data_IF_739214837317
#
_entry.id   IF_739214837317
#
_cell.length_a   1.000
_cell.length_b   1.000
_cell.length_c   1.000
_cell.angle_alpha   90.00
_cell.angle_beta   90.00
_cell.angle_gamma   90.00
#
_symmetry.space_group_name_H-M   'P 1'
#
loop_
_entity.id
_entity.type
_entity.pdbx_description
1 polymer ?
#
# COMPACT_ATOMS: atom_id res chain seq x y z
N UNK A 1 -4.52 18.68 12.65
CA UNK A 1 -5.04 17.60 12.23
C UNK A 1 -3.69 16.37 12.12
N UNK A 2 -2.37 16.05 13.10
CA UNK A 2 -1.42 15.16 12.99
C UNK A 2 -0.61 15.40 13.92
N UNK A 3 -0.45 15.68 14.86
CA UNK A 3 0.73 15.43 16.30
C UNK A 3 -0.06 14.10 16.75
N UNK A 4 -0.25 12.97 17.06
CA UNK A 4 -0.16 12.05 17.77
C UNK A 4 0.46 10.37 17.75
N UNK A 5 1.55 10.70 16.75
CA UNK A 5 3.03 9.81 15.82
C UNK A 5 4.01 9.90 16.25
N UNK A 6 4.17 10.72 16.83
CA UNK A 6 5.83 11.46 17.19
C UNK A 6 6.00 11.36 18.85
N UNK A 7 5.28 10.61 19.25
CA UNK A 7 6.13 10.78 20.92
C UNK A 7 6.23 9.43 21.13
N UNK A 8 6.23 8.15 20.58
CA UNK A 8 6.31 6.92 21.04
C UNK A 8 7.80 6.55 20.70
N UNK A 9 8.59 7.62 19.79
CA UNK A 9 10.08 6.96 19.62
C UNK A 9 11.13 7.95 19.98
N UNK A 10 11.01 8.75 21.17
CA UNK A 10 11.92 9.51 21.63
C UNK A 10 12.01 9.25 23.28
N UNK A 11 11.55 8.29 23.82
CA UNK A 11 11.54 8.26 25.19
C UNK A 11 12.92 7.26 25.63
N UNK A 12 14.06 7.91 24.94
CA UNK A 12 15.16 7.08 26.21
C UNK A 12 15.72 7.07 27.04
N UNK A 13 14.32 7.81 28.45
CA UNK A 13 14.86 8.16 29.65
C UNK A 13 14.02 8.39 30.72
N UNK A 14 13.44 7.02 30.95
CA UNK A 14 12.22 7.40 31.75
C UNK A 14 12.25 5.19 32.14
N UNK A 15 13.22 4.57 32.55
CA UNK A 15 12.45 3.04 33.08
C UNK A 15 13.46 3.40 34.37
N UNK A 16 12.11 3.13 35.47
CA UNK A 16 12.53 2.74 37.33
C UNK A 16 13.64 2.22 37.06
N UNK A 17 14.97 1.82 37.90
CA UNK A 17 15.95 1.07 38.23
C UNK A 17 15.56 -0.41 39.00
N UNK A 18 13.94 -0.48 39.21
CA UNK A 18 13.85 -1.95 40.07
C UNK A 18 13.96 -3.20 39.68
N UNK A 19 13.01 -3.46 38.03
CA UNK A 19 12.78 -4.17 37.85
C UNK A 19 13.62 -5.18 37.17
N UNK A 20 15.00 -4.97 37.16
CA UNK A 20 16.07 -6.18 36.44
C UNK A 20 16.33 -7.29 36.92
N UNK A 21 15.46 -8.43 37.64
CA UNK A 21 15.61 -9.52 37.97
C UNK A 21 14.57 -10.49 36.85
N UNK A 22 13.57 -9.76 36.09
CA UNK A 22 12.38 -10.49 35.13
C UNK A 22 12.71 -10.21 33.85
N UNK A 23 13.98 -9.39 33.77
CA UNK A 23 14.17 -8.56 31.77
C UNK A 23 14.92 -9.34 31.29
N UNK A 24 15.63 -10.67 31.87
CA UNK A 24 16.76 -11.32 30.53
C UNK A 24 15.94 -12.02 30.00
N UNK A 25 14.88 -12.36 29.94
CA UNK A 25 14.19 -13.35 29.04
C UNK A 25 12.95 -12.42 28.40
N UNK A 26 12.54 -11.17 28.72
CA UNK A 26 11.97 -10.11 27.77
C UNK A 26 12.47 -9.62 27.23
N UNK A 27 14.19 -9.36 27.41
CA UNK A 27 14.77 -8.54 26.38
C UNK A 27 15.77 -9.02 24.96
N UNK A 28 15.56 -10.45 25.16
CA UNK A 28 16.01 -11.24 23.63
C UNK A 28 14.81 -10.97 22.78
N UNK A 29 13.73 -11.20 23.55
CA UNK A 29 12.44 -11.00 22.28
C UNK A 29 11.91 -9.84 21.77
N UNK A 30 12.40 -8.63 22.91
CA UNK A 30 12.33 -7.42 22.39
C UNK A 30 13.06 -6.41 21.68
N UNK A 31 14.05 -6.97 21.69
CA UNK A 31 15.44 -6.43 20.67
C UNK A 31 15.04 -7.17 19.23
N UNK A 32 14.63 -8.24 19.05
CA UNK A 32 14.65 -8.46 17.29
C UNK A 32 12.95 -7.78 17.16
N UNK A 33 12.27 -7.63 17.33
CA UNK A 33 10.86 -6.98 17.39
C UNK A 33 11.00 -5.59 17.13
N UNK A 34 12.38 -4.63 17.97
CA UNK A 34 12.30 -3.70 17.41
C UNK A 34 12.98 -3.24 16.35
N UNK A 35 13.68 -4.23 16.13
CA UNK A 35 14.92 -4.40 14.64
C UNK A 35 14.08 -4.21 13.66
N UNK A 36 12.80 -5.14 13.36
CA UNK A 36 11.70 -5.17 12.71
C UNK A 36 10.92 -4.13 12.08
N UNK A 37 10.45 -3.69 13.46
CA UNK A 37 9.85 -2.44 13.22
C UNK A 37 10.98 -1.16 12.86
N UNK A 38 12.00 -1.03 13.16
CA UNK A 38 12.77 0.20 12.84
C UNK A 38 13.73 0.25 11.62
N UNK A 39 13.26 -1.22 10.48
CA UNK A 39 13.62 -1.80 9.59
C UNK A 39 12.36 -1.17 8.68
N UNK A 40 11.38 -2.02 9.13
CA UNK A 40 9.60 -1.15 8.65
C UNK A 40 9.39 0.19 8.13
N UNK A 41 10.20 1.03 9.47
CA UNK A 41 10.33 2.54 9.54
C UNK A 41 10.74 2.83 8.49
N UNK A 42 11.85 2.39 8.67
CA UNK A 42 13.39 3.12 7.58
C UNK A 42 12.88 3.06 6.13
N UNK A 43 12.05 1.41 5.78
CA UNK A 43 11.83 1.16 4.74
C UNK A 43 10.59 2.23 4.11
N UNK A 44 9.41 2.08 4.87
CA UNK A 44 8.46 3.29 4.62
C UNK A 44 9.22 4.88 4.64
N UNK A 45 10.52 5.24 5.10
CA UNK A 45 10.76 6.66 5.39
C UNK A 45 11.56 7.03 3.46
N UNK A 46 11.90 5.56 3.26
CA UNK A 46 12.71 5.15 2.11
C UNK A 46 12.23 5.56 1.19
N UNK A 47 10.64 5.38 0.73
CA UNK A 47 9.50 5.11 -0.17
C UNK A 47 8.57 6.33 0.06
N UNK A 48 9.12 7.38 0.86
CA UNK A 48 8.26 9.04 0.79
C UNK A 48 8.36 9.30 -0.63
N UNK A 49 9.13 9.82 -1.64
CA UNK A 49 9.62 10.45 -2.73
C UNK A 49 8.82 10.07 -3.32
N UNK A 50 8.62 8.52 -3.83
CA UNK A 50 8.06 7.80 -4.28
C UNK A 50 6.54 8.13 -4.01
N UNK A 51 6.17 7.82 -2.97
CA UNK A 51 4.62 8.63 -2.60
C UNK A 51 4.23 9.81 -2.60
N UNK A 52 4.95 11.00 -2.19
CA UNK A 52 4.86 12.26 -2.65
C UNK A 52 4.32 12.24 -4.70
N UNK A 53 5.05 11.81 -4.94
CA UNK A 53 5.35 11.70 -7.00
C UNK A 53 4.17 11.41 -6.77
N UNK A 54 3.15 10.25 -6.34
CA UNK A 54 2.25 9.74 -7.02
C UNK A 54 1.33 10.50 -6.38
N UNK A 55 1.42 10.85 -5.11
CA UNK A 55 0.08 12.07 -4.72
C UNK A 55 -0.24 13.01 -6.06
N UNK A 56 0.92 13.52 -6.06
CA UNK A 56 1.57 14.63 -7.34
C UNK A 56 0.54 13.98 -8.26
N UNK A 57 1.31 13.08 -9.44
CA UNK A 57 0.29 12.47 -10.29
C UNK A 57 -0.95 12.19 -10.57
N UNK A 58 -1.71 11.56 -9.11
CA UNK A 58 -2.64 11.84 -8.91
C UNK A 58 -3.52 13.01 -9.35
N UNK A 59 -3.68 14.19 -8.65
CA UNK A 59 -3.67 15.85 -8.66
C UNK A 59 -3.62 15.90 -10.26
N UNK A 60 -2.75 15.79 -11.05
CA UNK A 60 -2.42 16.38 -11.91
C UNK A 60 -3.67 15.46 -13.00
N UNK A 61 -3.59 13.72 -12.69
CA UNK A 61 -5.04 13.22 -13.67
C UNK A 61 -5.87 13.67 -13.26
N UNK A 62 -6.71 14.04 -12.14
CA UNK A 62 -7.95 14.57 -11.45
C UNK A 62 -8.46 15.91 -11.81
N UNK A 63 -7.23 16.83 -12.76
CA UNK A 63 -7.45 17.55 -13.42
C UNK A 63 -7.13 19.17 -12.11
N UNK A 64 -6.27 19.05 -10.94
CA UNK A 64 -6.12 19.12 -9.93
C UNK A 64 -4.07 20.08 -10.22
N UNK A 65 -4.35 20.53 -11.83
CA UNK A 65 -3.16 21.20 -12.07
C UNK A 65 -2.07 21.84 -10.75
N UNK A 66 -2.84 22.99 -11.12
CA UNK A 66 -2.68 24.19 -10.41
C UNK A 66 -2.54 24.22 -8.63
N UNK A 67 -2.78 22.79 -8.54
CA UNK A 67 -2.47 22.67 -6.68
C UNK A 67 -1.43 22.80 -5.84
N UNK A 68 0.02 22.66 -6.78
CA UNK A 68 1.08 22.40 -6.01
C UNK A 68 1.20 24.00 -5.33
N UNK A 69 1.94 24.13 -4.23
CA UNK A 69 2.53 25.31 -3.44
C UNK A 69 3.77 25.95 -4.00
N UNK A 70 3.50 27.16 -3.81
CA UNK A 70 4.89 28.11 -4.42
C UNK A 70 5.10 29.21 -3.38
N UNK A 71 6.31 29.21 -2.83
CA UNK A 71 6.52 30.04 -2.08
C UNK A 71 6.81 31.65 -2.31
N UNK A 72 6.46 32.66 -1.93
CA UNK A 72 6.28 33.91 -2.52
C UNK A 72 7.75 34.14 -1.65
N UNK A 73 8.50 35.25 -2.10
CA UNK A 73 9.43 35.99 -1.91
C UNK A 73 9.40 37.02 -0.45
N UNK A 74 7.98 36.90 -0.16
CA UNK A 74 7.50 37.58 1.26
C UNK A 74 7.60 36.16 2.19
N UNK A 75 7.69 35.42 1.77
CA UNK A 75 7.97 33.99 2.87
C UNK A 75 6.37 33.00 3.25
N UNK A 76 5.20 33.75 2.67
CA UNK A 76 3.56 33.41 2.18
C UNK A 76 4.10 32.02 1.39
N UNK A 77 3.04 30.97 1.50
CA UNK A 77 2.78 30.10 0.48
C UNK A 77 1.69 30.03 0.33
N UNK A 78 1.22 30.19 -1.09
CA UNK A 78 -0.18 29.96 -1.78
C UNK A 78 -0.10 28.53 -2.96
N UNK A 79 -1.22 28.34 -3.36
CA UNK A 79 -1.41 27.33 -4.57
C UNK A 79 -0.80 28.25 -5.90
N UNK A 80 0.09 27.45 -6.82
CA UNK A 80 -0.28 27.91 -7.97
C UNK A 80 -1.05 28.56 -8.72
N UNK A 81 -2.87 27.92 -8.50
CA UNK A 81 -3.89 28.98 -8.80
C UNK A 81 -3.95 29.83 -8.04
N UNK A 82 -3.35 30.50 -7.23
CA UNK A 82 -3.74 31.69 -6.17
C UNK A 82 -2.74 32.58 -6.72
N UNK A 83 -1.50 32.06 -6.81
CA UNK A 83 -0.63 32.88 -7.52
C UNK A 83 -0.37 33.58 -8.71
N UNK A 84 -1.19 32.46 -9.67
CA UNK A 84 -1.75 32.73 -11.44
C UNK A 84 -2.72 33.76 -11.48
N UNK A 85 -3.85 34.09 -10.63
CA UNK A 85 -5.17 34.85 -9.78
C UNK A 85 -4.17 36.48 -9.69
N UNK A 86 -3.19 36.26 -8.92
CA UNK A 86 -3.16 37.37 -8.24
C UNK A 86 -2.45 38.19 -9.40
N UNK A 87 -1.70 37.58 -10.27
CA UNK A 87 -0.82 38.31 -11.70
C UNK A 87 -2.39 38.46 -12.23
N UNK A 88 -2.99 38.19 -12.18
CA UNK A 88 -4.20 38.70 -13.35
C UNK A 88 -4.28 37.90 -14.38
N UNK A 89 -3.80 36.51 -14.28
CA UNK A 89 -3.81 35.44 -15.40
C UNK A 89 -4.95 34.33 -14.76
N UNK A 90 -5.70 33.90 -15.77
CA UNK A 90 -6.55 32.38 -15.70
C UNK A 90 -5.91 31.52 -16.44
N UNK A 91 -6.22 30.52 -14.90
CA UNK A 91 -5.50 29.14 -14.88
C UNK A 91 -6.61 28.23 -15.79
N UNK A 92 -5.82 28.03 -16.83
CA UNK A 92 -6.83 27.17 -17.82
C UNK A 92 -6.31 25.41 -17.35
N UNK A 93 -7.50 25.04 -17.59
CA UNK A 93 -7.58 23.23 -17.52
C UNK A 93 -8.12 22.49 -18.01
N UNK A 94 -6.95 22.15 -19.01
CA UNK A 94 -7.05 21.06 -19.93
C UNK A 94 -6.66 20.24 -19.25
N UNK A 95 -7.76 18.68 -19.27
CA UNK A 95 -6.71 17.28 -18.62
C UNK A 95 -6.80 15.99 -19.33
N UNK A 96 -5.37 16.40 -20.14
CA UNK A 96 -5.40 15.48 -21.27
C UNK A 96 -4.94 14.42 -20.90
N UNK A 97 -4.46 14.02 -19.65
CA UNK A 97 -3.42 13.06 -19.12
C UNK A 97 -4.70 12.32 -19.05
N UNK A 98 -6.09 12.82 -18.21
CA UNK A 98 -6.98 12.04 -17.80
C UNK A 98 -7.57 11.07 -19.06
N UNK A 99 -7.79 11.53 -20.28
CA UNK A 99 -8.29 11.43 -21.27
C UNK A 99 -7.48 10.29 -21.97
N UNK A 100 -6.31 10.34 -21.63
CA UNK A 100 -5.10 9.57 -22.29
C UNK A 100 -5.37 8.29 -21.29
N UNK A 101 -5.34 8.49 -20.50
CA UNK A 101 -5.64 7.52 -19.05
C UNK A 101 -6.59 6.21 -19.46
N UNK A 102 -7.91 6.99 -19.78
CA UNK A 102 -9.43 6.74 -19.75
C UNK A 102 -9.30 5.99 -21.50
N UNK A 103 -8.71 6.12 -22.46
CA UNK A 103 -8.54 5.74 -23.53
C UNK A 103 -7.72 4.31 -23.25
N UNK A 104 -6.98 4.16 -22.91
CA UNK A 104 -6.13 3.12 -22.88
C UNK A 104 -6.79 2.30 -21.71
N UNK A 105 -7.35 2.57 -20.77
CA UNK A 105 -8.16 1.53 -19.63
C UNK A 105 -8.97 0.89 -20.69
N UNK A 106 -9.90 2.14 -21.99
CA UNK A 106 -11.20 1.44 -22.47
C UNK A 106 -10.59 0.32 -23.61
N UNK A 107 -9.58 0.70 -24.06
CA UNK A 107 -8.99 -0.60 -25.04
C UNK A 107 -8.73 -1.92 -24.06
N UNK A 108 -8.36 -1.87 -23.06
CA UNK A 108 -7.35 -3.03 -22.31
C UNK A 108 -9.06 -3.44 -22.14
N UNK A 109 -9.74 -2.91 -21.71
CA UNK A 109 -11.76 -3.29 -21.31
C UNK A 109 -12.29 -3.95 -22.50
N UNK A 110 -11.59 -3.85 -23.63
CA UNK A 110 -12.16 -3.82 -24.59
C UNK A 110 -11.63 -5.55 -25.16
N UNK A 111 -10.30 -5.42 -25.01
CA UNK A 111 -9.55 -7.12 -25.18
C UNK A 111 -9.52 -7.96 -24.16
N UNK A 112 -10.68 -8.94 -23.65
CA UNK A 112 -10.72 -10.23 -22.82
C UNK A 112 -9.42 -10.78 -22.95
N UNK A 113 -8.39 -10.68 -22.06
CA UNK A 113 -7.88 -11.72 -21.80
C UNK A 113 -8.37 -12.81 -20.73
N UNK A 114 -8.38 -14.08 -21.22
CA UNK A 114 -7.98 -15.54 -19.93
C UNK A 114 -6.61 -15.68 -19.80
N UNK A 115 -5.96 -16.56 -18.70
CA UNK A 115 -5.04 -17.14 -18.38
C UNK A 115 -5.38 -18.45 -19.25
N UNK A 116 -4.33 -19.22 -19.20
CA UNK A 116 -4.67 -20.41 -20.15
C UNK A 116 -3.43 -20.67 -19.44
N UNK A 117 -3.05 -22.82 -18.63
CA UNK A 117 -1.84 -23.58 -18.66
C UNK A 117 -1.99 -24.24 -19.71
N UNK A 118 -0.88 -24.30 -19.68
CA UNK A 118 -0.21 -25.23 -20.51
C UNK A 118 0.77 -26.07 -20.01
N UNK A 119 0.75 -27.22 -19.82
CA UNK A 119 1.34 -28.47 -19.35
C UNK A 119 2.82 -28.76 -20.25
N UNK A 120 3.58 -28.73 -19.87
CA UNK A 120 5.51 -29.25 -20.56
C UNK A 120 5.96 -30.39 -20.69
N UNK A 121 4.60 -31.08 -20.31
CA UNK A 121 5.02 -32.14 -20.45
C UNK A 121 3.62 -32.85 -21.11
N UNK A 122 3.51 -33.59 -22.33
CA UNK A 122 2.78 -34.44 -22.60
C UNK A 122 1.94 -35.59 -21.83
N UNK A 123 2.43 -35.82 -21.19
CA UNK A 123 1.77 -36.99 -20.26
C UNK A 123 1.32 -36.25 -19.35
N UNK A 124 0.90 -34.92 -19.25
CA UNK A 124 0.04 -34.12 -18.10
C UNK A 124 -0.38 -33.08 -18.41
N UNK A 125 -1.29 -33.38 -19.73
CA UNK A 125 -1.92 -32.35 -20.67
C UNK A 125 -3.18 -31.99 -19.89
N UNK A 126 -4.17 -33.05 -19.51
CA UNK A 126 -4.60 -33.18 -18.49
C UNK A 126 -5.20 -32.64 -17.82
N UNK A 127 -3.71 -32.55 -16.84
CA UNK A 127 -3.39 -31.44 -15.67
C UNK A 127 -3.19 -30.00 -15.88
N UNK A 128 -2.68 -30.00 -17.14
CA UNK A 128 -2.83 -28.35 -17.63
C UNK A 128 -4.24 -28.05 -17.93
N UNK A 129 -5.46 -28.81 -18.55
CA UNK A 129 -6.64 -28.10 -18.71
C UNK A 129 -7.30 -28.19 -17.16
N UNK A 130 -7.24 -28.85 -16.56
CA UNK A 130 -7.67 -28.73 -14.97
C UNK A 130 -7.40 -27.54 -14.43
N UNK A 131 -6.12 -27.00 -14.27
CA UNK A 131 -5.83 -25.99 -13.75
C UNK A 131 -6.11 -24.52 -14.73
N UNK A 132 -6.60 -25.17 -16.06
CA UNK A 132 -6.86 -23.63 -16.57
C UNK A 132 -8.33 -23.43 -15.87
N UNK A 133 -8.78 -24.53 -15.72
CA UNK A 133 -10.46 -24.29 -15.24
C UNK A 133 -10.68 -23.85 -14.04
N UNK A 134 -9.34 -23.64 -12.87
CA UNK A 134 -9.16 -24.01 -11.68
C UNK A 134 -9.03 -22.06 -11.52
N UNK A 135 -8.07 -21.58 -12.81
CA UNK A 135 -7.69 -20.80 -12.81
C UNK A 135 -8.67 -19.02 -13.27
N UNK A 136 -9.58 -20.15 -14.16
CA UNK A 136 -10.74 -19.05 -14.85
C UNK A 136 -11.81 -19.06 -13.56
N UNK A 137 -12.12 -20.31 -12.87
CA UNK A 137 -12.59 -20.12 -11.84
C UNK A 137 -12.75 -19.24 -10.96
N UNK A 138 -10.76 -19.08 -10.47
CA UNK A 138 -10.74 -17.77 -9.57
C UNK A 138 -10.86 -16.57 -9.77
N UNK A 139 -10.48 -16.44 -11.53
CA UNK A 139 -10.76 -15.19 -12.13
C UNK A 139 -12.01 -14.59 -11.83
N UNK A 140 -12.85 -15.24 -12.39
CA UNK A 140 -14.71 -14.73 -12.38
C UNK A 140 -15.08 -14.78 -10.98
N UNK A 141 -14.75 -15.66 -10.05
CA UNK A 141 -14.84 -15.40 -8.79
C UNK A 141 -14.41 -14.46 -8.02
N UNK A 142 -12.92 -13.81 -8.05
CA UNK A 142 -12.57 -12.38 -8.06
C UNK A 142 -13.11 -10.86 -8.27
N UNK A 143 -13.48 -11.07 -10.04
CA UNK A 143 -14.09 -10.87 -10.89
C UNK A 143 -12.43 -9.72 -11.22
N UNK A 144 -11.76 -10.26 -11.84
CA UNK A 144 -10.22 -10.14 -12.23
C UNK A 144 -10.26 -8.68 -12.71
N UNK A 145 -11.25 -9.08 -14.39
CA UNK A 145 -11.31 -8.17 -14.77
C UNK A 145 -11.61 -6.42 -14.45
N UNK A 146 -12.24 -6.50 -13.26
CA UNK A 146 -12.43 -5.75 -12.51
C UNK A 146 -11.72 -4.44 -12.05
N UNK A 147 -10.49 -5.61 -11.25
CA UNK A 147 -9.25 -5.54 -10.25
C UNK A 147 -8.44 -4.95 -11.19
N UNK A 148 -7.86 -5.76 -12.52
CA UNK A 148 -6.76 -5.46 -13.36
C UNK A 148 -7.41 -3.97 -14.04
N UNK A 149 -8.60 -3.81 -14.43
CA UNK A 149 -9.05 -2.37 -14.99
C UNK A 149 -8.41 -1.46 -14.17
N UNK A 150 -8.68 -1.92 -12.35
CA UNK A 150 -8.48 -0.75 -12.04
C UNK A 150 -6.74 -0.61 -11.20
N UNK A 151 -6.17 -1.41 -11.54
CA UNK A 151 -4.81 -2.08 -11.29
C UNK A 151 -3.78 -1.35 -12.59
N UNK A 152 -4.07 -1.61 -13.67
CA UNK A 152 -4.47 -0.39 -14.96
C UNK A 152 -3.99 0.86 -14.46
N UNK A 153 -5.67 1.39 -14.15
CA UNK A 153 -5.36 2.88 -13.99
C UNK A 153 -4.25 3.01 -12.78
N UNK A 154 -4.35 2.55 -11.82
CA UNK A 154 -3.23 2.91 -10.64
C UNK A 154 -1.52 2.75 -11.86
N UNK A 155 -1.59 1.75 -12.18
CA UNK A 155 -0.17 1.63 -12.25
C UNK A 155 0.49 2.92 -14.00
N UNK A 156 -0.55 3.32 -14.63
CA UNK A 156 -0.49 4.52 -15.45
C UNK A 156 -0.49 5.58 -14.48
N UNK A 157 -0.73 5.98 -13.64
CA UNK A 157 -0.68 7.20 -12.52
C UNK A 157 0.39 7.18 -11.92
N UNK A 158 0.86 5.70 -10.95
CA UNK A 158 1.81 5.98 -10.17
C UNK A 158 3.28 4.94 -10.76
N UNK A 159 3.10 4.24 -11.89
CA UNK A 159 4.45 3.64 -11.92
C UNK A 159 4.64 2.30 -11.75
N UNK A 160 3.18 1.80 -10.81
CA UNK A 160 3.65 0.47 -10.03
C UNK A 160 1.88 0.24 -9.16
N UNK A 161 2.19 -1.24 -9.16
CA UNK A 161 0.78 -1.88 -9.16
C UNK A 161 0.88 -3.12 -8.49
N UNK A 162 0.18 -2.91 -6.96
CA UNK A 162 0.48 -4.39 -6.08
C UNK A 162 -0.49 -5.13 -6.24
N UNK A 163 -0.71 -7.02 -5.88
CA UNK A 163 -1.84 -7.57 -5.63
C UNK A 163 -1.36 -7.91 -4.94
N UNK A 164 -2.79 -8.47 -3.34
CA UNK A 164 -2.60 -9.15 -2.44
C UNK A 164 -2.96 -10.56 -2.94
N UNK A 165 -2.57 -11.81 -2.60
CA UNK A 165 -3.84 -13.10 -2.66
C UNK A 165 -3.37 -13.98 -1.32
N UNK A 166 -4.11 -13.98 -1.00
CA UNK A 166 -4.80 -14.86 0.54
C UNK A 166 -5.54 -16.13 0.20
N UNK A 167 -4.74 -17.23 0.55
CA UNK A 167 -5.64 -18.17 0.82
C UNK A 167 -6.94 -18.03 2.00
N UNK A 168 -8.04 -18.81 2.09
CA UNK A 168 -8.62 -18.17 3.68
C UNK A 168 -10.12 -17.99 3.52
N UNK A 169 -10.22 -17.64 4.87
CA UNK A 169 -12.16 -17.65 4.95
C UNK A 169 -12.34 -16.88 5.26
N UNK A 170 -13.71 -15.94 4.40
CA UNK A 170 -14.01 -14.84 4.24
C UNK A 170 -15.50 -15.50 4.29
N UNK A 171 -16.32 -14.93 4.29
CA UNK A 171 -18.18 -15.12 4.49
C UNK A 171 -18.56 -16.18 4.49
N UNK A 172 -17.61 -17.27 5.12
CA UNK A 172 -18.06 -18.20 5.60
C UNK A 172 -17.49 -19.35 4.50
N UNK A 173 -17.05 -19.05 3.00
CA UNK A 173 -16.22 -19.55 2.41
C UNK A 173 -14.49 -19.56 2.21
N UNK A 174 -14.23 -20.81 2.08
CA UNK A 174 -12.73 -20.71 2.09
C UNK A 174 -12.28 -20.69 0.60
N UNK A 175 -11.43 -20.21 0.06
CA UNK A 175 -10.85 -19.78 -1.09
C UNK A 175 -9.79 -18.71 -1.21
N UNK A 176 -9.39 -18.55 -2.51
CA UNK A 176 -8.59 -17.62 -3.06
C UNK A 176 -9.04 -16.50 -3.16
N UNK A 177 -8.89 -15.23 -2.46
CA UNK A 177 -9.10 -14.12 -2.97
C UNK A 177 -7.65 -13.26 -2.82
N UNK A 178 -7.95 -12.63 -4.32
CA UNK A 178 -7.21 -11.34 -4.74
C UNK A 178 -7.85 -9.82 -4.37
N UNK A 179 -6.77 -9.08 -4.24
CA UNK A 179 -7.13 -8.09 -3.76
C UNK A 179 -6.18 -7.13 -4.18
N UNK A 180 -6.71 -5.47 -4.67
CA UNK A 180 -5.41 -4.75 -5.17
C UNK A 180 -5.07 -3.98 -3.71
N UNK A 181 -3.61 -3.44 -3.80
CA UNK A 181 -3.07 -2.77 -2.36
C UNK A 181 -2.69 -1.30 -3.25
N UNK A 182 -3.34 -0.46 -2.37
CA UNK A 182 -2.91 1.09 -2.41
C UNK A 182 -1.53 0.98 -2.67
N UNK A 183 -0.82 1.55 -3.28
CA UNK A 183 0.58 1.68 -3.47
C UNK A 183 1.10 2.92 -2.25
N UNK A 184 0.13 3.63 -1.83
CA UNK A 184 0.53 4.66 -0.40
C UNK A 184 0.73 3.93 0.54
N UNK A 185 -0.19 2.92 0.48
CA UNK A 185 -0.27 1.63 1.46
C UNK A 185 1.10 0.83 1.88
N UNK A 186 1.84 0.52 0.92
CA UNK A 186 3.10 -0.79 0.38
C UNK A 186 4.13 0.10 0.67
N UNK A 187 5.03 -0.35 1.80
CA UNK A 187 6.56 -0.54 1.76
C UNK A 187 7.33 -1.83 1.44
N UNK A 188 8.43 -1.33 1.33
CA UNK A 188 9.54 -2.46 0.92
C UNK A 188 11.06 -1.89 1.38
N UNK A 189 12.05 -3.26 1.68
CA UNK A 189 13.10 -2.35 1.74
C UNK A 189 14.21 -2.17 0.11
N UNK A 190 14.46 -3.30 0.04
CA UNK A 190 15.14 -3.47 -1.36
C UNK A 190 14.21 -3.90 -2.49
N UNK A 191 14.44 -3.55 -3.86
CA UNK A 191 13.90 -3.45 -4.87
C UNK A 191 14.14 -3.15 -6.19
N UNK A 192 15.56 -3.50 -6.52
CA UNK A 192 16.83 -3.36 -7.06
C UNK A 192 17.20 -4.00 -8.17
N UNK A 193 16.73 -5.33 -7.93
CA UNK A 193 17.02 -6.74 -8.59
C UNK A 193 15.78 -6.56 -9.23
N UNK A 194 15.72 -6.47 -10.58
CA UNK A 194 14.48 -7.14 -11.50
C UNK A 194 13.61 -8.20 -10.72
N UNK A 195 14.24 -9.55 -10.11
CA UNK A 195 13.53 -10.46 -9.51
C UNK A 195 13.21 -10.28 -7.82
N UNK A 196 13.08 -9.23 -7.66
CA UNK A 196 12.73 -8.60 -6.34
C UNK A 196 13.47 -9.80 -5.15
N UNK A 197 15.18 -10.36 -5.81
CA UNK A 197 15.26 -11.24 -4.32
C UNK A 197 16.26 -10.44 -3.09
N UNK A 198 16.50 -9.26 -3.78
CA UNK A 198 16.97 -8.40 -2.89
C UNK A 198 15.97 -8.14 -2.10
N UNK A 199 14.73 -7.73 -2.23
CA UNK A 199 13.56 -8.00 -1.18
C UNK A 199 13.25 -8.47 -0.05
N UNK A 200 14.23 -8.12 1.66
CA UNK A 200 13.65 -9.45 2.22
C UNK A 200 12.57 -8.70 3.30
N UNK A 201 11.70 -7.38 2.80
CA UNK A 201 10.93 -6.79 4.19
C UNK A 201 10.43 -6.65 2.92
N UNK A 202 8.80 -6.72 2.90
CA UNK A 202 7.18 -6.24 2.05
C UNK A 202 6.58 -5.89 3.08
N UNK A 203 5.90 -4.79 3.42
CA UNK A 203 4.63 -4.67 4.18
C UNK A 203 2.96 -3.47 4.14
N UNK A 204 2.13 -4.22 4.16
CA UNK A 204 0.84 -2.69 4.46
C UNK A 204 0.75 -2.45 5.61
N UNK A 205 0.55 -1.04 5.09
CA UNK A 205 -0.54 -0.13 6.71
C UNK A 205 -1.90 -0.15 6.37
N UNK A 206 -1.85 -0.37 7.48
CA UNK A 206 -3.57 -0.70 7.74
C UNK A 206 -3.90 0.55 9.01
N UNK A 207 -4.98 1.24 8.32
CA UNK A 207 -5.73 2.23 10.03
C UNK A 207 -6.86 1.22 10.42
N UNK A 208 -6.35 0.61 11.55
CA UNK A 208 -7.49 -0.51 12.50
C UNK A 208 -7.80 0.88 13.42
N UNK A 209 -9.09 0.71 13.73
CA UNK A 209 -9.98 0.94 15.29
C UNK A 209 -9.24 0.55 16.17
N UNK A 210 -8.60 0.76 17.36
CA UNK A 210 -8.20 0.76 18.45
C UNK A 210 -8.90 -0.42 19.32
N UNK A 211 -10.24 -0.74 18.82
CA UNK A 211 -11.22 -1.65 19.58
C UNK A 211 -10.91 -2.93 18.83
N UNK A 212 -10.65 -3.00 17.00
CA UNK A 212 -10.19 -3.99 16.42
C UNK A 212 -8.92 -4.58 17.19
N UNK A 213 -8.02 -3.89 17.77
CA UNK A 213 -6.73 -3.89 17.30
C UNK A 213 -6.93 -5.08 18.92
N UNK A 214 -7.24 -4.05 20.20
CA UNK A 214 -7.99 -4.76 21.44
C UNK A 214 -8.43 -6.17 21.36
N UNK A 215 -9.52 -6.38 20.36
CA UNK A 215 -10.08 -7.83 20.20
C UNK A 215 -9.36 -8.37 19.20
N UNK A 216 -8.81 -8.09 18.60
CA UNK A 216 -7.39 -8.99 17.79
C UNK A 216 -5.97 -9.41 18.72
N UNK A 217 -5.63 -8.81 19.44
CA UNK A 217 -4.15 -8.88 20.47
C UNK A 217 -4.67 -9.48 21.59
N UNK A 218 -5.40 -8.73 22.03
CA UNK A 218 -5.63 -9.00 23.98
C UNK A 218 -5.92 -10.20 24.43
N UNK A 219 -6.51 -11.62 23.02
CA UNK A 219 -7.18 -12.84 23.58
C UNK A 219 -8.33 -12.83 24.75
N UNK A 220 -8.78 -11.70 24.70
CA UNK A 220 -9.91 -12.08 25.79
C UNK A 220 -8.88 -11.16 27.24
N UNK A 221 -7.85 -11.05 27.41
CA UNK A 221 -7.45 -10.61 28.56
C UNK A 221 -7.23 -9.06 28.83
N UNK A 222 -7.80 -8.54 29.75
CA UNK A 222 -8.28 -7.28 30.36
C UNK A 222 -6.51 -6.50 30.26
N UNK A 223 -5.90 -7.30 31.25
CA UNK A 223 -4.14 -7.22 31.34
C UNK A 223 -3.99 -6.38 29.82
N UNK A 224 -3.70 -7.57 28.90
CA UNK A 224 -3.26 -7.30 27.68
C UNK A 224 -3.67 -6.02 26.97
N UNK A 225 -5.68 -6.12 26.99
CA UNK A 225 -6.09 -4.88 26.41
C UNK A 225 -5.40 -3.56 27.21
N UNK A 226 -5.11 -3.20 28.40
CA UNK A 226 -4.88 -2.23 29.43
C UNK A 226 -3.46 -1.71 28.73
N UNK A 227 -2.00 -2.88 28.80
CA UNK A 227 -0.71 -2.59 27.88
C UNK A 227 -1.17 -1.81 26.44
N UNK A 228 -2.00 -2.46 25.68
CA UNK A 228 -1.86 -2.10 24.21
C UNK A 228 -2.57 -0.85 24.05
N UNK A 229 -3.53 0.07 24.89
CA UNK A 229 -4.08 1.31 24.96
C UNK A 229 -2.93 2.32 25.57
N UNK A 230 -2.00 2.00 26.59
CA UNK A 230 -0.59 2.47 26.88
C UNK A 230 0.09 3.05 25.72
#
# INVERSE_FOLDING_TARGET
MNDCNYKIFNNKRLMPKQEKRKEKEDETFDRSQYEILWTAKKAWENIEPYRRRRKRNRKYTFGQQWSDKVTLPDGRTITEEQYLKEQGKVPLKNNLIRQLVKNVIGQFRSTQTQPVCISRDRNEQQLGELMSIALEYVYQHNRMWEIDGRTLEEFLISGSCFHKIVYGKRRNKTDVWINEINPNRIFFNNMEDIRHWDCTMIGELHDVPIATILSNFSGGSRKRASRLRE
#
